data_IF_321803812412
#
_entry.id   IF_321803812412
#
_cell.length_a   1.000
_cell.length_b   1.000
_cell.length_c   1.000
_cell.angle_alpha   90.00
_cell.angle_beta   90.00
_cell.angle_gamma   90.00
#
_symmetry.space_group_name_H-M   'P 1'
#
loop_
_entity.id
_entity.type
_entity.pdbx_description
1 polymer ?
#
# COMPACT_ATOMS: atom_id res chain seq x y z
N UNK A 1 -3.97 -25.58 -8.12
CA UNK A 1 -5.18 -24.67 -8.14
C UNK A 1 -4.38 -23.37 -9.09
N UNK A 2 -5.56 -22.81 -9.89
CA UNK A 2 -5.11 -21.96 -11.11
C UNK A 2 -4.73 -20.79 -10.22
N UNK A 3 -4.08 -20.08 -10.05
CA UNK A 3 -4.01 -18.17 -9.70
C UNK A 3 -5.33 -17.64 -10.92
N UNK A 4 -5.96 -16.79 -10.17
CA UNK A 4 -6.65 -15.68 -11.06
C UNK A 4 -5.74 -14.69 -11.88
N UNK A 5 -6.30 -14.23 -12.69
CA UNK A 5 -5.37 -13.13 -13.89
C UNK A 5 -5.41 -11.93 -13.06
N UNK A 6 -4.61 -11.77 -11.85
CA UNK A 6 -4.64 -10.31 -11.20
C UNK A 6 -4.61 -9.24 -11.70
N UNK A 7 -4.07 -9.07 -13.00
CA UNK A 7 -3.91 -8.00 -14.06
C UNK A 7 -5.73 -7.31 -14.51
N UNK A 8 -6.60 -8.17 -14.17
CA UNK A 8 -7.79 -7.92 -14.54
C UNK A 8 -8.62 -7.74 -13.76
N UNK A 9 -8.54 -8.05 -12.56
CA UNK A 9 -9.07 -7.49 -10.85
C UNK A 9 -8.81 -6.03 -11.07
N UNK A 10 -10.23 -5.56 -9.96
CA UNK A 10 -10.06 -4.23 -9.73
C UNK A 10 -9.63 -4.09 -8.37
N UNK A 11 -8.93 -2.77 -7.90
CA UNK A 11 -8.57 -2.39 -6.10
C UNK A 11 -9.08 -3.48 -5.41
N UNK A 12 -10.57 -3.30 -4.84
CA UNK A 12 -11.09 -3.78 -4.05
C UNK A 12 -11.34 -5.18 -4.53
N UNK A 13 -11.38 -6.16 -5.22
CA UNK A 13 -11.01 -7.36 -5.51
C UNK A 13 -10.08 -8.02 -5.09
N UNK A 14 -8.87 -7.05 -6.09
CA UNK A 14 -7.43 -7.65 -5.70
C UNK A 14 -6.82 -7.46 -4.10
N UNK A 15 -7.49 -6.29 -3.53
CA UNK A 15 -7.64 -6.72 -1.73
C UNK A 15 -8.23 -7.51 -1.51
N UNK A 16 -9.24 -8.23 -1.58
CA UNK A 16 -9.88 -8.91 -0.67
C UNK A 16 -8.80 -10.30 -1.04
N UNK A 17 -8.80 -10.60 -2.17
CA UNK A 17 -7.96 -11.73 -2.62
C UNK A 17 -6.84 -12.25 -1.75
N UNK A 18 -6.17 -10.47 -1.50
CA UNK A 18 -4.80 -10.82 -0.67
C UNK A 18 -5.17 -10.89 0.98
N UNK A 19 -6.08 -10.30 0.99
CA UNK A 19 -6.61 -10.20 3.06
C UNK A 19 -6.84 -11.93 3.01
N UNK A 20 -7.29 -12.99 2.22
CA UNK A 20 -7.49 -14.28 2.06
C UNK A 20 -6.86 -15.07 1.69
N UNK A 21 -5.49 -14.65 1.37
CA UNK A 21 -4.63 -15.45 0.49
C UNK A 21 -3.05 -14.04 0.69
N UNK A 22 -3.00 -14.25 1.88
CA UNK A 22 -1.46 -13.44 3.07
C UNK A 22 -0.29 -13.78 2.42
N UNK A 23 -0.18 -15.35 2.47
CA UNK A 23 1.25 -15.96 1.84
C UNK A 23 1.75 -15.55 0.37
N UNK A 24 0.20 -15.02 -0.57
CA UNK A 24 0.86 -14.74 -1.98
C UNK A 24 1.63 -13.41 -2.02
N UNK A 25 2.56 -13.82 -2.05
CA UNK A 25 3.64 -12.33 -2.20
C UNK A 25 3.38 -12.13 -3.86
N UNK A 26 3.17 -12.41 -5.07
CA UNK A 26 3.42 -12.48 -5.74
C UNK A 26 1.66 -11.20 -6.43
N UNK A 27 0.86 -11.49 -5.74
CA UNK A 27 -0.70 -11.01 -5.63
C UNK A 27 -0.33 -9.69 -4.87
N UNK A 28 0.48 -9.67 -3.61
CA UNK A 28 0.80 -8.33 -3.01
C UNK A 28 1.56 -7.54 -3.87
N UNK A 29 2.64 -7.93 -4.71
CA UNK A 29 3.43 -7.39 -5.55
C UNK A 29 2.93 -6.31 -6.72
N UNK A 30 1.87 -7.32 -7.00
CA UNK A 30 0.85 -7.12 -8.23
C UNK A 30 0.14 -5.67 -7.93
N UNK A 31 -0.12 -5.87 -6.62
CA UNK A 31 -1.02 -4.86 -6.15
C UNK A 31 -0.67 -3.44 -5.75
N UNK A 32 0.64 -3.43 -5.04
CA UNK A 32 1.47 -2.76 -5.07
C UNK A 32 1.89 -1.83 -6.26
N UNK A 33 2.24 -2.46 -7.34
CA UNK A 33 2.94 -2.02 -8.79
C UNK A 33 1.74 -1.08 -9.45
N UNK A 34 0.23 -1.88 -9.36
CA UNK A 34 -0.49 -1.46 -9.72
C UNK A 34 -1.56 0.03 -9.30
N UNK A 35 -1.70 -0.14 -8.01
CA UNK A 35 -2.07 0.57 -7.39
C UNK A 35 -1.25 1.53 -6.67
N UNK A 36 0.01 1.58 -6.45
CA UNK A 36 0.80 2.60 -6.04
C UNK A 36 0.39 4.12 -6.52
N UNK A 37 0.83 5.38 -6.12
CA UNK A 37 0.72 6.68 -6.55
C UNK A 37 1.89 7.34 -7.19
N UNK A 38 2.33 7.26 -8.42
CA UNK A 38 3.55 7.79 -8.88
C UNK A 38 4.20 8.58 -8.20
N UNK A 39 3.43 9.34 -7.18
CA UNK A 39 4.02 10.63 -6.63
C UNK A 39 4.39 10.39 -5.33
N UNK A 40 3.84 9.32 -5.15
CA UNK A 40 4.24 9.16 -3.47
C UNK A 40 5.35 8.82 -3.34
N UNK A 41 5.86 9.78 -2.31
CA UNK A 41 7.61 9.03 -1.65
C UNK A 41 7.09 8.00 -0.99
N UNK A 42 8.91 7.46 -1.38
CA UNK A 42 8.97 5.86 -0.69
C UNK A 42 10.41 6.19 0.21
N UNK A 43 9.60 5.43 1.62
CA UNK A 43 10.79 5.49 2.83
C UNK A 43 11.29 3.95 2.19
N UNK A 44 12.59 4.12 2.70
CA UNK A 44 13.56 2.75 2.84
C UNK A 44 12.99 1.82 4.16
N UNK A 45 12.60 0.95 4.30
CA UNK A 45 12.69 0.14 5.29
C UNK A 45 13.61 0.61 6.51
N UNK A 46 14.69 1.05 6.26
CA UNK A 46 16.06 2.01 7.26
C UNK A 46 15.29 3.03 8.12
N UNK A 47 14.76 3.41 7.47
CA UNK A 47 14.34 4.85 7.62
C UNK A 47 13.15 4.58 8.76
N UNK A 48 12.60 3.38 8.99
CA UNK A 48 11.19 3.16 10.15
C UNK A 48 10.80 4.17 10.35
N UNK A 49 10.09 4.45 11.35
CA UNK A 49 9.06 5.52 11.78
C UNK A 49 9.66 6.45 12.81
N UNK A 50 11.00 6.22 13.20
CA UNK A 50 11.71 7.13 14.27
C UNK A 50 12.41 8.18 13.49
N UNK A 51 12.73 8.07 12.00
CA UNK A 51 13.39 9.06 11.06
C UNK A 51 12.45 10.48 11.15
N UNK A 52 12.99 11.38 11.40
CA UNK A 52 12.38 12.52 11.57
C UNK A 52 11.60 13.13 10.26
N UNK A 53 12.10 12.51 9.50
CA UNK A 53 11.25 13.32 8.32
C UNK A 53 9.66 12.24 7.78
N UNK A 54 9.91 10.79 7.75
CA UNK A 54 9.03 9.93 7.97
C UNK A 54 8.18 10.35 9.52
N UNK A 55 8.46 10.65 10.51
CA UNK A 55 7.82 11.26 11.65
C UNK A 55 6.81 12.41 11.22
N UNK A 56 7.41 13.30 10.83
CA UNK A 56 6.69 14.75 9.68
C UNK A 56 5.65 14.32 9.10
N UNK A 57 5.98 13.40 8.41
CA UNK A 57 5.26 13.42 6.63
C UNK A 57 3.55 12.62 7.63
N UNK A 58 4.21 11.80 8.45
CA UNK A 58 3.32 10.64 8.95
C UNK A 58 1.85 12.05 9.96
N UNK A 59 2.88 13.11 10.41
CA UNK A 59 1.98 13.90 11.44
C UNK A 59 0.81 14.63 10.34
N UNK A 60 1.76 15.06 9.28
CA UNK A 60 1.16 16.22 8.23
C UNK A 60 -0.24 15.25 7.80
N UNK A 61 -0.18 14.31 7.42
CA UNK A 61 -1.23 13.08 6.70
C UNK A 61 -2.46 12.79 7.78
N UNK A 62 -1.75 13.06 8.94
CA UNK A 62 -3.17 12.78 10.08
C UNK A 62 -3.62 13.65 10.28
N UNK A 63 -2.76 14.93 10.32
CA UNK A 63 -3.64 16.08 10.54
C UNK A 63 -4.66 16.55 9.50
N UNK A 64 -4.34 16.23 8.07
CA UNK A 64 -5.15 16.61 6.99
C UNK A 64 -6.35 15.40 6.67
N UNK A 65 -5.98 14.42 7.63
CA UNK A 65 -7.48 13.53 7.29
C UNK A 65 -8.32 13.76 8.29
N UNK A 66 -7.67 14.55 9.59
CA UNK A 66 -8.75 15.23 10.62
C UNK A 66 -9.20 16.09 10.34
N UNK A 67 -8.77 17.28 9.20
CA UNK A 67 -9.54 18.03 8.81
C UNK A 67 -10.10 18.09 8.08
N UNK A 68 -10.03 17.02 7.51
CA UNK A 68 -11.50 16.89 5.73
C UNK A 68 -12.68 15.73 6.31
N UNK A 69 -12.67 15.46 7.51
CA UNK A 69 -13.74 14.82 8.33
C UNK A 69 -14.90 15.84 9.21
#
# INVERSE_FOLDING_TARGET
MSKPDFATMTRPELRQYILEHREDDEAVSIYAERFRDPNAKVYLPEQGFDDPEVATALRERLERQRNQA
#
